data_IF_298930809536
#
_entry.id   IF_298930809536
#
_cell.length_a   1.000
_cell.length_b   1.000
_cell.length_c   1.000
_cell.angle_alpha   90.00
_cell.angle_beta   90.00
_cell.angle_gamma   90.00
#
_symmetry.space_group_name_H-M   'P 1'
#
loop_
_entity.id
_entity.type
_entity.pdbx_description
1 polymer ?
#
# COMPACT_ATOMS: atom_id res chain seq x y z
N UNK A 1 -13.12 -13.35 -40.22
CA UNK A 1 -14.36 -12.66 -40.19
C UNK A 1 -15.30 -12.68 -39.08
N UNK A 2 -15.57 -14.20 -38.23
CA UNK A 2 -16.69 -14.20 -37.73
C UNK A 2 -16.97 -13.88 -36.83
N UNK A 3 -15.53 -13.88 -36.30
CA UNK A 3 -15.31 -12.91 -34.43
C UNK A 3 -15.39 -11.46 -34.42
N UNK A 4 -14.82 -11.13 -35.68
CA UNK A 4 -15.43 -9.61 -35.93
C UNK A 4 -16.55 -9.23 -36.05
N UNK A 5 -17.50 -9.98 -37.16
CA UNK A 5 -18.85 -9.62 -37.41
C UNK A 5 -19.79 -9.52 -35.75
N UNK A 6 -19.40 -10.88 -35.57
CA UNK A 6 -19.80 -10.83 -33.90
C UNK A 6 -19.78 -9.57 -33.25
N UNK A 7 -18.44 -9.67 -32.83
CA UNK A 7 -18.28 -8.20 -31.99
C UNK A 7 -18.90 -6.58 -32.43
N UNK A 8 -19.01 -6.49 -33.51
CA UNK A 8 -19.99 -5.45 -34.40
C UNK A 8 -21.15 -5.63 -34.19
N UNK A 9 -21.56 -6.55 -34.30
CA UNK A 9 -23.07 -6.51 -34.12
C UNK A 9 -23.01 -6.72 -32.58
N UNK A 10 -22.52 -6.86 -31.57
CA UNK A 10 -22.79 -6.70 -30.18
C UNK A 10 -22.54 -5.55 -29.72
N UNK A 11 -21.31 -4.54 -30.31
CA UNK A 11 -21.86 -3.15 -30.74
C UNK A 11 -22.81 -2.18 -30.63
N UNK A 12 -23.52 -2.84 -31.81
CA UNK A 12 -24.41 -2.11 -32.48
C UNK A 12 -25.88 -2.71 -31.32
N UNK A 13 -26.11 -3.70 -30.71
CA UNK A 13 -27.26 -4.08 -29.65
C UNK A 13 -26.78 -3.09 -28.34
N UNK A 14 -25.79 -3.39 -27.88
CA UNK A 14 -25.47 -2.10 -26.81
C UNK A 14 -25.51 -0.81 -26.87
N UNK A 15 -25.40 -0.27 -28.00
CA UNK A 15 -25.76 1.33 -28.55
C UNK A 15 -27.24 1.35 -28.94
N UNK A 16 -27.89 -0.15 -29.45
CA UNK A 16 -29.16 0.81 -29.59
C UNK A 16 -29.93 0.46 -28.21
N UNK A 17 -29.53 -0.66 -27.75
CA UNK A 17 -30.40 -1.53 -26.63
C UNK A 17 -30.31 -0.86 -25.77
N UNK A 18 -29.36 0.73 -25.04
CA UNK A 18 -28.67 0.82 -24.06
C UNK A 18 -29.23 0.67 -22.84
N UNK A 19 -30.68 1.12 -22.57
CA UNK A 19 -31.53 1.09 -21.30
C UNK A 19 -32.02 -0.06 -21.21
N UNK A 20 -32.09 -1.01 -21.69
CA UNK A 20 -32.53 -2.12 -21.76
C UNK A 20 -32.00 -3.05 -21.17
N UNK A 21 -31.81 -3.50 -19.94
CA UNK A 21 -31.63 -4.40 -18.95
C UNK A 21 -31.36 -5.52 -19.18
N UNK A 22 -32.25 -6.24 -20.15
CA UNK A 22 -32.69 -7.82 -20.09
C UNK A 22 -32.10 -7.73 -21.53
N UNK A 23 -31.62 -6.87 -22.65
CA UNK A 23 -30.67 -7.27 -23.86
C UNK A 23 -29.50 -6.99 -23.42
N UNK A 24 -29.41 -5.54 -22.69
CA UNK A 24 -27.48 -5.75 -21.96
C UNK A 24 -27.30 -6.84 -20.91
N UNK A 25 -27.80 -7.56 -20.86
CA UNK A 25 -27.63 -8.38 -19.36
C UNK A 25 -27.43 -9.57 -20.29
N UNK A 26 -28.60 -10.16 -21.65
CA UNK A 26 -28.35 -11.21 -22.63
C UNK A 26 -26.47 -11.16 -23.49
N UNK A 27 -26.53 -10.10 -24.01
CA UNK A 27 -25.29 -9.44 -24.29
C UNK A 27 -24.27 -9.68 -24.16
N UNK A 28 -24.04 -9.09 -22.72
CA UNK A 28 -22.77 -9.31 -22.10
C UNK A 28 -22.60 -11.01 -22.06
N UNK A 29 -23.04 -11.75 -21.66
CA UNK A 29 -22.92 -13.08 -21.83
C UNK A 29 -22.21 -13.87 -22.95
N UNK A 30 -23.03 -12.87 -23.78
CA UNK A 30 -21.84 -13.30 -25.55
C UNK A 30 -21.26 -12.81 -25.69
N UNK A 31 -21.13 -11.23 -25.01
CA UNK A 31 -19.26 -10.60 -25.00
C UNK A 31 -18.32 -11.54 -24.31
N UNK A 32 -18.99 -11.90 -23.00
CA UNK A 32 -17.86 -12.48 -22.08
C UNK A 32 -17.55 -13.64 -23.10
N UNK A 33 -17.72 -13.98 -24.29
CA UNK A 33 -16.80 -15.38 -24.54
C UNK A 33 -16.79 -14.72 -26.12
N UNK A 34 -17.01 -14.19 -26.36
CA UNK A 34 -16.18 -13.48 -27.61
C UNK A 34 -14.93 -12.80 -27.59
N UNK A 35 -14.83 -12.14 -26.17
CA UNK A 35 -13.92 -11.45 -25.66
C UNK A 35 -12.48 -12.11 -24.93
N UNK A 36 -12.84 -13.21 -25.07
CA UNK A 36 -11.92 -14.00 -24.41
C UNK A 36 -10.30 -14.11 -24.59
N UNK A 37 -9.04 -13.85 -23.92
CA UNK A 37 -7.93 -14.00 -24.35
C UNK A 37 -7.25 -14.83 -25.36
N UNK A 38 -7.80 -15.95 -25.25
CA UNK A 38 -7.81 -17.01 -26.48
C UNK A 38 -7.98 -16.34 -27.75
N UNK A 39 -8.92 -15.63 -28.56
CA UNK A 39 -9.05 -15.43 -29.22
C UNK A 39 -8.23 -14.15 -29.41
N UNK A 40 -7.16 -14.39 -30.23
CA UNK A 40 -6.08 -13.70 -31.04
C UNK A 40 -6.49 -12.23 -31.99
N UNK A 41 -7.18 -12.74 -32.65
CA UNK A 41 -7.23 -11.68 -34.10
C UNK A 41 -8.78 -10.81 -33.76
N UNK A 42 -8.54 -10.29 -33.00
CA UNK A 42 -9.79 -8.94 -33.10
C UNK A 42 -9.04 -7.68 -33.18
N UNK A 43 -10.10 -7.00 -34.39
CA UNK A 43 -10.15 -5.56 -34.61
C UNK A 43 -9.95 -5.04 -33.41
N UNK A 44 -8.97 -4.41 -33.10
CA UNK A 44 -8.43 -3.05 -31.69
C UNK A 44 -9.32 -2.16 -31.74
N UNK A 45 -10.08 -1.76 -33.25
CA UNK A 45 -11.20 -0.51 -32.80
C UNK A 45 -12.13 -1.05 -32.63
N UNK A 46 -12.74 -2.26 -32.63
CA UNK A 46 -13.87 -2.44 -32.50
C UNK A 46 -13.61 -2.78 -30.82
N UNK A 47 -12.55 -3.48 -30.27
CA UNK A 47 -12.40 -3.48 -28.69
C UNK A 47 -12.07 -2.10 -28.07
N UNK A 48 -11.96 -0.89 -28.70
CA UNK A 48 -12.32 -0.01 -27.80
C UNK A 48 -13.25 0.33 -28.11
N UNK A 49 -14.17 0.45 -29.24
CA UNK A 49 -15.68 1.14 -29.39
C UNK A 49 -16.45 0.25 -28.29
N UNK A 50 -16.14 -0.96 -28.20
CA UNK A 50 -16.67 -2.33 -27.02
C UNK A 50 -16.55 -1.65 -25.46
N UNK A 51 -15.27 -1.28 -25.51
CA UNK A 51 -15.24 -0.75 -23.95
C UNK A 51 -15.61 0.54 -23.55
N UNK A 52 -15.52 1.40 -24.89
CA UNK A 52 -16.85 3.01 -24.53
C UNK A 52 -17.79 1.93 -24.17
N UNK A 53 -18.89 1.24 -25.03
CA UNK A 53 -19.85 0.82 -24.31
C UNK A 53 -20.63 0.46 -23.17
N UNK A 54 -19.48 -0.36 -23.05
CA UNK A 54 -19.37 -1.23 -21.08
C UNK A 54 -19.09 -0.58 -20.93
N UNK A 55 -18.13 0.69 -20.48
CA UNK A 55 -18.40 1.28 -19.38
C UNK A 55 -19.12 2.47 -19.03
N UNK A 56 -19.96 2.83 -20.36
CA UNK A 56 -21.43 3.21 -20.32
C UNK A 56 -22.47 2.35 -19.79
N UNK A 57 -22.42 1.11 -19.92
CA UNK A 57 -23.49 0.09 -19.56
C UNK A 57 -23.10 -0.42 -18.06
N UNK A 58 -21.82 -0.35 -17.68
CA UNK A 58 -21.50 0.08 -15.98
C UNK A 58 -22.25 1.37 -15.53
N UNK A 59 -22.22 2.45 -16.13
CA UNK A 59 -23.06 3.91 -15.43
C UNK A 59 -24.23 3.57 -15.21
N UNK A 60 -25.01 3.22 -16.91
CA UNK A 60 -26.57 2.86 -16.22
C UNK A 60 -27.34 1.77 -15.96
N UNK A 61 -26.42 1.28 -15.67
CA UNK A 61 -27.14 -0.25 -15.41
C UNK A 61 -26.13 -0.40 -14.14
N UNK A 62 -25.73 0.88 -12.90
CA UNK A 62 -25.51 0.53 -11.72
C UNK A 62 -26.45 -0.21 -10.73
N UNK A 63 -27.90 -0.31 -11.30
CA UNK A 63 -28.72 -1.06 -9.86
C UNK A 63 -29.08 -2.30 -10.35
N UNK A 64 -28.40 -2.81 -11.50
CA UNK A 64 -28.46 -4.40 -11.53
C UNK A 64 -27.07 -5.01 -11.52
N UNK A 65 -27.33 -6.36 -10.65
CA UNK A 65 -25.97 -6.81 -10.08
C UNK A 65 -25.45 -7.63 -10.93
N UNK A 66 -26.27 -8.27 -11.97
CA UNK A 66 -25.67 -9.45 -12.51
C UNK A 66 -25.09 -8.62 -14.07
N UNK A 67 -25.26 -7.29 -14.44
CA UNK A 67 -24.71 -6.57 -15.24
C UNK A 67 -23.63 -6.11 -14.95
N UNK A 68 -23.20 -5.94 -13.45
CA UNK A 68 -22.43 -5.19 -13.08
C UNK A 68 -21.18 -6.31 -12.92
N UNK A 69 -21.70 -7.42 -12.51
CA UNK A 69 -20.96 -8.44 -12.13
C UNK A 69 -20.10 -9.16 -13.40
N UNK A 70 -21.05 -9.36 -14.49
CA UNK A 70 -20.67 -9.73 -15.75
C UNK A 70 -19.86 -8.71 -16.54
N UNK A 71 -20.22 -7.77 -16.55
CA UNK A 71 -18.83 -6.39 -17.29
C UNK A 71 -17.96 -6.46 -16.19
N UNK A 72 -17.71 -6.79 -15.23
CA UNK A 72 -16.78 -6.65 -14.50
C UNK A 72 -15.51 -7.62 -14.79
N UNK A 73 -16.31 -8.80 -15.07
CA UNK A 73 -15.59 -10.08 -15.64
C UNK A 73 -14.98 -9.84 -16.98
N UNK A 74 -16.05 -9.15 -17.85
CA UNK A 74 -15.40 -9.18 -18.96
C UNK A 74 -14.09 -7.95 -19.23
N UNK A 75 -14.32 -6.99 -18.57
CA UNK A 75 -13.03 -6.23 -17.87
C UNK A 75 -11.58 -6.82 -17.98
N UNK A 76 -11.88 -8.05 -17.15
CA UNK A 76 -10.39 -8.64 -16.96
C UNK A 76 -9.68 -9.10 -18.35
N UNK A 77 -10.57 -9.45 -19.02
CA UNK A 77 -10.46 -10.03 -20.26
C UNK A 77 -9.80 -9.00 -21.61
N UNK A 78 -9.06 -7.65 -21.03
CA UNK A 78 -8.92 -6.59 -21.66
C UNK A 78 -7.51 -6.31 -20.69
N UNK A 79 -6.53 -6.06 -21.97
CA UNK A 79 -5.13 -4.99 -21.39
C UNK A 79 -5.23 -4.00 -20.32
N UNK A 80 -4.58 -4.03 -19.89
CA UNK A 80 -4.29 -2.39 -18.94
C UNK A 80 -4.07 -1.39 -20.06
N UNK A 81 -3.33 -1.36 -21.34
CA UNK A 81 -3.32 -0.78 -22.14
C UNK A 81 -4.45 -0.20 -23.13
N UNK A 82 -5.46 -1.21 -23.00
CA UNK A 82 -6.84 -1.17 -23.60
C UNK A 82 -7.48 -0.13 -22.80
N UNK A 83 -7.43 -0.34 -21.37
CA UNK A 83 -8.42 0.10 -20.20
C UNK A 83 -8.07 1.62 -20.17
N UNK A 84 -6.60 2.14 -20.44
CA UNK A 84 -6.46 3.07 -19.95
C UNK A 84 -7.08 4.74 -20.26
N UNK A 85 -7.68 4.76 -21.24
CA UNK A 85 -8.75 5.46 -21.70
C UNK A 85 -9.69 6.13 -20.59
N UNK A 86 -10.09 5.37 -20.00
CA UNK A 86 -10.92 4.65 -19.43
C UNK A 86 -10.41 4.66 -17.75
N UNK A 87 -8.93 5.08 -17.33
CA UNK A 87 -8.76 4.75 -15.99
C UNK A 87 -9.27 5.64 -14.89
N UNK A 88 -9.86 6.54 -15.20
CA UNK A 88 -10.99 7.26 -13.96
C UNK A 88 -12.39 6.51 -13.88
N UNK A 89 -12.48 6.59 -14.95
CA UNK A 89 -14.18 5.82 -14.90
C UNK A 89 -14.16 4.52 -14.69
N UNK A 90 -13.34 3.49 -15.39
CA UNK A 90 -13.62 1.96 -14.20
C UNK A 90 -13.62 1.97 -13.42
N UNK A 91 -12.94 2.33 -12.20
CA UNK A 91 -12.42 1.85 -11.19
C UNK A 91 -13.64 2.36 -10.46
N UNK A 92 -13.89 3.95 -10.58
CA UNK A 92 -15.45 4.70 -9.75
C UNK A 92 -16.54 4.37 -10.09
N UNK A 93 -16.68 3.70 -10.91
CA UNK A 93 -18.08 2.97 -11.67
C UNK A 93 -18.20 1.79 -11.19
N UNK A 94 -17.05 0.69 -10.94
CA UNK A 94 -16.86 -1.21 -10.57
C UNK A 94 -16.67 -0.40 -9.18
N UNK A 95 -16.32 0.42 -8.08
CA UNK A 95 -16.94 0.80 -6.62
C UNK A 95 -17.76 0.77 -6.55
N UNK A 96 -18.26 2.19 -6.74
CA UNK A 96 -19.49 2.52 -6.72
C UNK A 96 -20.69 1.13 -6.87
N UNK A 97 -20.50 0.50 -8.06
CA UNK A 97 -21.60 -1.25 -8.07
C UNK A 97 -21.00 -1.67 -6.93
N UNK A 98 -19.73 -2.03 -6.43
CA UNK A 98 -19.29 -3.09 -5.60
C UNK A 98 -20.08 -2.44 -3.94
N UNK A 99 -19.81 -1.19 -3.53
CA UNK A 99 -20.62 -0.64 -2.29
C UNK A 99 -22.01 -0.92 -2.67
N UNK A 100 -22.74 -0.70 -3.78
CA UNK A 100 -24.29 -0.98 -3.81
C UNK A 100 -24.84 -2.06 -3.57
N UNK A 101 -23.95 -3.08 -4.08
CA UNK A 101 -24.29 -4.79 -3.95
C UNK A 101 -23.55 -4.88 -2.81
N UNK A 102 -22.98 -4.74 -1.78
CA UNK A 102 -22.42 -5.56 -0.80
C UNK A 102 -23.49 -6.55 0.45
N UNK A 103 -24.17 -6.69 -0.15
CA UNK A 103 -25.27 -7.41 1.15
C UNK A 103 -24.55 -8.72 1.29
N UNK A 104 -24.87 -9.36 2.48
CA UNK A 104 -24.28 -10.58 2.45
C UNK A 104 -24.28 -11.45 2.04
N UNK A 105 -25.27 -11.94 1.40
CA UNK A 105 -25.86 -13.21 0.83
C UNK A 105 -24.89 -13.26 -0.63
N UNK A 106 -24.43 -12.25 -1.36
CA UNK A 106 -23.49 -12.27 -2.45
C UNK A 106 -21.87 -12.52 -2.28
N UNK A 107 -21.44 -13.28 -1.09
CA UNK A 107 -20.24 -13.36 -1.17
C UNK A 107 -19.07 -13.11 -1.40
N UNK A 108 -19.40 -11.40 -1.77
CA UNK A 108 -18.41 -10.48 -2.09
C UNK A 108 -17.58 -10.23 -3.69
N UNK A 109 -18.30 -11.24 -4.34
CA UNK A 109 -17.34 -11.58 -5.88
C UNK A 109 -17.40 -10.76 -6.46
N UNK A 110 -17.80 -9.22 -6.55
CA UNK A 110 -17.89 -8.21 -6.79
C UNK A 110 -17.17 -6.91 -6.53
N UNK A 111 -17.02 -7.10 -4.89
CA UNK A 111 -16.48 -6.49 -4.24
C UNK A 111 -14.41 -6.93 -4.81
N UNK A 112 -14.33 -8.30 -4.60
CA UNK A 112 -12.95 -8.86 -4.58
C UNK A 112 -12.88 -8.56 -6.22
N UNK A 113 -12.89 -8.47 -7.20
CA UNK A 113 -12.84 -8.50 -8.47
C UNK A 113 -12.74 -6.83 -8.58
N UNK A 114 -13.69 -5.61 -8.64
CA UNK A 114 -13.67 -4.30 -8.35
C UNK A 114 -12.30 -3.73 -7.70
N UNK A 115 -12.36 -4.44 -6.44
CA UNK A 115 -10.96 -3.75 -5.94
C UNK A 115 -9.84 -4.23 -6.76
N UNK A 116 -9.31 -5.74 -6.86
CA UNK A 116 -8.12 -6.23 -7.87
C UNK A 116 -8.15 -5.26 -9.26
N UNK A 117 -9.13 -4.95 -9.61
CA UNK A 117 -9.30 -4.07 -11.02
C UNK A 117 -8.75 -3.05 -10.78
N UNK A 118 -9.43 -2.67 -9.79
CA UNK A 118 -8.46 -1.41 -8.78
C UNK A 118 -7.27 -1.42 -8.82
N UNK A 119 -6.37 -2.51 -7.95
CA UNK A 119 -5.38 -2.50 -7.21
C UNK A 119 -3.80 -2.53 -8.77
N UNK A 120 -4.39 -3.02 -9.92
CA UNK A 120 -3.49 -3.20 -11.44
C UNK A 120 -3.63 -1.68 -11.80
N UNK A 121 -4.25 -0.58 -11.37
CA UNK A 121 -4.09 0.64 -12.11
C UNK A 121 -3.07 1.50 -10.90
N UNK A 122 -3.01 1.41 -9.68
CA UNK A 122 -2.19 1.76 -8.43
C UNK A 122 -0.83 1.44 -9.11
N UNK A 123 -1.12 -0.08 -9.27
CA UNK A 123 1.10 -0.34 -9.74
C UNK A 123 1.42 0.00 -10.75
N UNK A 124 0.71 0.92 -11.45
CA UNK A 124 1.24 1.42 -12.82
C UNK A 124 2.32 2.91 -12.73
N UNK A 125 1.97 3.69 -11.59
CA UNK A 125 2.90 4.73 -11.49
C UNK A 125 2.47 5.97 -10.31
N UNK A 126 3.25 6.93 -10.44
CA UNK A 126 2.48 7.95 -9.09
C UNK A 126 1.55 8.93 -9.82
N UNK A 127 1.86 9.22 -11.14
CA UNK A 127 0.78 9.98 -12.38
C UNK A 127 -0.66 9.25 -11.65
N UNK A 128 -0.78 7.89 -12.31
CA UNK A 128 -2.18 6.91 -12.04
C UNK A 128 -2.45 6.96 -10.41
N UNK A 129 -1.79 6.76 -9.77
CA UNK A 129 -2.19 7.36 -8.26
C UNK A 129 -2.60 8.43 -7.99
N UNK A 130 -2.44 9.52 -7.96
CA UNK A 130 -3.21 10.97 -8.83
C UNK A 130 -4.32 11.17 -9.20
N UNK A 131 -4.25 10.79 -10.74
CA UNK A 131 -5.41 10.57 -10.62
C UNK A 131 -6.73 9.85 -10.57
N UNK A 132 -6.39 8.45 -9.78
CA UNK A 132 -7.34 7.48 -9.55
C UNK A 132 -7.84 7.96 -7.30
N UNK A 133 -7.04 9.58 -7.21
CA UNK A 133 -7.48 10.00 -6.06
C UNK A 133 -8.71 10.74 -6.54
N UNK A 134 -7.57 11.89 -7.90
CA UNK A 134 -8.63 12.90 -8.24
C UNK A 134 -10.35 12.29 -8.71
N UNK A 135 -10.25 11.09 -8.76
CA UNK A 135 -11.57 10.36 -9.46
C UNK A 135 -12.28 10.03 -8.33
N UNK A 136 -12.08 9.98 -6.72
CA UNK A 136 -12.42 10.02 -5.84
C UNK A 136 -12.38 8.07 -5.45
N UNK A 137 -11.73 7.29 -6.18
CA UNK A 137 -11.85 6.00 -5.80
C UNK A 137 -10.76 5.84 -4.49
N UNK A 138 -9.87 6.76 -3.84
CA UNK A 138 -10.19 6.95 -1.92
C UNK A 138 -10.98 6.45 -1.24
N UNK A 139 -11.92 7.76 -1.44
CA UNK A 139 -13.25 7.84 -0.97
C UNK A 139 -14.00 6.64 -0.69
N UNK A 140 -14.22 5.39 -1.91
CA UNK A 140 -15.19 4.73 -2.54
C UNK A 140 -13.91 3.20 -2.15
N UNK A 141 -12.82 3.41 -1.70
CA UNK A 141 -11.82 1.95 -0.87
C UNK A 141 -12.35 2.27 1.03
N UNK A 142 -12.27 3.56 0.70
CA UNK A 142 -12.67 4.19 2.36
C UNK A 142 -14.18 3.37 3.02
N UNK A 143 -15.19 3.90 1.72
CA UNK A 143 -16.11 3.55 2.45
C UNK A 143 -16.34 2.20 1.98
N UNK A 144 -15.62 1.01 1.10
CA UNK A 144 -16.04 -0.29 1.19
C UNK A 144 -15.38 -1.11 2.74
N UNK A 145 -14.36 -0.30 3.26
CA UNK A 145 -13.69 -0.68 4.42
C UNK A 145 -15.07 -0.76 5.61
N UNK A 146 -15.50 0.91 5.56
CA UNK A 146 -16.94 1.16 6.19
C UNK A 146 -17.77 -0.37 6.87
N UNK A 147 -18.24 -0.72 5.22
CA UNK A 147 -19.40 -1.88 4.99
C UNK A 147 -19.01 -3.21 4.94
N UNK A 148 -17.35 -3.06 4.88
CA UNK A 148 -16.97 -4.48 4.98
C UNK A 148 -16.94 -5.05 7.02
N UNK A 149 -16.25 -4.00 7.43
CA UNK A 149 -16.61 -3.93 8.95
C UNK A 149 -17.24 -3.96 9.69
N UNK A 150 -19.02 -3.55 9.21
CA UNK A 150 -19.99 -4.09 9.54
C UNK A 150 -20.65 -5.22 9.04
N UNK A 151 -20.33 -5.92 8.22
CA UNK A 151 -20.58 -6.93 8.18
C UNK A 151 -19.99 -8.17 8.64
N UNK A 152 -18.93 -8.06 9.34
CA UNK A 152 -17.87 -9.20 9.98
C UNK A 152 -17.24 -9.90 8.61
N UNK A 153 -16.98 -10.95 9.31
CA UNK A 153 -15.78 -12.09 8.57
C UNK A 153 -16.13 -12.39 7.57
N UNK A 154 -17.16 -12.07 6.41
CA UNK A 154 -17.65 -12.97 5.02
C UNK A 154 -16.74 -11.90 4.51
N UNK A 155 -16.54 -10.69 4.79
CA UNK A 155 -15.77 -9.58 4.50
C UNK A 155 -14.31 -9.30 3.88
N UNK A 156 -13.98 -10.53 5.10
CA UNK A 156 -12.55 -10.76 5.88
C UNK A 156 -11.05 -10.20 4.55
N UNK A 157 -11.48 -10.65 3.59
CA UNK A 157 -9.95 -11.04 2.15
C UNK A 157 -10.89 -9.93 1.29
N UNK A 158 -11.99 -9.44 1.39
CA UNK A 158 -12.39 -8.52 0.42
C UNK A 158 -11.46 -7.10 1.17
N UNK A 159 -11.79 -6.55 2.35
CA UNK A 159 -10.99 -5.56 3.16
C UNK A 159 -9.71 -6.01 3.35
N UNK A 160 -8.91 -7.00 3.55
CA UNK A 160 -7.65 -6.85 2.89
C UNK A 160 -6.86 -6.56 1.87
N UNK A 161 -8.07 -7.04 1.02
CA UNK A 161 -7.71 -6.47 -0.60
C UNK A 161 -7.78 -4.86 -0.56
N UNK A 162 -8.57 -4.53 -0.13
CA UNK A 162 -8.90 -2.76 0.07
C UNK A 162 -7.98 -2.32 0.68
N UNK A 163 -7.64 -2.29 2.10
CA UNK A 163 -6.50 -2.05 2.73
C UNK A 163 -4.87 -1.83 1.90
N UNK A 164 -4.66 -2.88 1.17
CA UNK A 164 -3.56 -3.47 0.08
C UNK A 164 -3.68 -2.27 -1.51
N UNK A 165 -5.00 -2.01 -1.35
CA UNK A 165 -5.27 -1.14 -2.70
C UNK A 165 -4.83 -0.14 -1.81
N UNK A 166 -5.62 0.96 -1.17
CA UNK A 166 -5.47 1.60 -0.15
C UNK A 166 -3.91 2.87 0.37
N UNK A 167 -3.08 1.49 0.50
CA UNK A 167 -1.52 1.07 0.96
C UNK A 167 -0.75 1.79 -0.91
N UNK A 168 -1.16 0.77 -1.40
CA UNK A 168 -0.39 0.97 -3.20
C UNK A 168 -0.49 2.62 -3.64
N UNK A 169 -2.27 3.04 -3.66
CA UNK A 169 -2.70 4.09 -3.72
C UNK A 169 -1.99 5.14 -3.38
N UNK A 170 -1.47 5.52 -1.84
CA UNK A 170 -0.88 6.46 -1.05
C UNK A 170 0.35 6.22 -1.12
N UNK A 171 1.53 5.33 -1.31
CA UNK A 171 2.50 5.31 -1.50
C UNK A 171 3.17 6.28 -2.52
N UNK A 172 4.03 6.77 -2.21
CA UNK A 172 4.76 8.53 -3.02
C UNK A 172 3.53 9.05 -3.15
N UNK A 173 2.64 8.84 -2.78
CA UNK A 173 1.30 10.05 -3.47
C UNK A 173 0.83 11.01 -1.69
N UNK A 174 1.25 11.59 -1.68
CA UNK A 174 1.10 12.60 -0.42
C UNK A 174 -0.57 13.28 -0.45
N UNK A 175 -1.00 13.67 -1.25
CA UNK A 175 -2.39 13.95 -1.71
C UNK A 175 -3.38 12.82 -1.40
N UNK A 176 -3.00 11.43 -2.08
CA UNK A 176 -3.80 10.52 -1.45
C UNK A 176 -3.78 10.17 -0.33
N UNK A 177 -2.87 9.88 1.06
CA UNK A 177 -2.44 10.32 2.04
C UNK A 177 -3.45 11.25 2.80
N UNK A 178 -3.19 12.62 2.35
CA UNK A 178 -4.81 13.64 3.04
C UNK A 178 -5.93 12.83 2.31
N UNK A 179 -6.50 13.04 0.95
CA UNK A 179 -7.49 12.52 0.98
C UNK A 179 -8.03 11.44 1.77
N UNK A 180 -6.90 10.00 2.00
CA UNK A 180 -7.65 9.22 3.20
C UNK A 180 -8.08 9.72 4.34
N UNK A 181 -7.48 10.33 4.69
CA UNK A 181 -7.91 10.94 6.07
C UNK A 181 -9.39 11.74 6.27
N UNK A 182 -9.29 12.33 5.10
CA UNK A 182 -10.10 13.54 4.83
C UNK A 182 -11.49 12.90 4.22
N UNK A 183 -10.87 11.32 3.73
CA UNK A 183 -12.56 10.36 3.85
C UNK A 183 -12.83 9.86 5.11
N UNK A 184 -12.22 9.95 6.00
CA UNK A 184 -12.96 9.43 7.54
C UNK A 184 -11.84 7.86 8.03
N UNK A 185 -10.64 8.55 6.86
CA UNK A 185 -9.46 6.43 7.00
C UNK A 185 -9.08 6.41 8.69
N UNK A 186 -9.42 7.49 9.13
CA UNK A 186 -8.49 7.55 10.90
C UNK A 186 -9.90 6.68 11.76
N UNK A 187 -10.78 6.51 11.32
CA UNK A 187 -12.00 6.03 12.17
C UNK A 187 -11.97 4.62 11.53
N UNK A 188 -11.82 4.21 10.15
CA UNK A 188 -11.36 2.84 9.68
C UNK A 188 -10.33 2.37 9.93
N UNK A 189 -8.96 3.21 10.78
CA UNK A 189 -8.17 2.61 11.17
C UNK A 189 -8.57 2.33 12.82
N UNK A 190 -8.84 3.01 13.64
CA UNK A 190 -9.06 2.56 15.11
C UNK A 190 -10.55 1.38 15.06
N UNK A 191 -10.99 1.42 14.24
CA UNK A 191 -12.33 -0.09 14.11
C UNK A 191 -11.39 -1.58 13.37
N UNK A 192 -10.62 -1.48 13.05
CA UNK A 192 -9.65 -2.08 12.66
C UNK A 192 -9.17 -2.58 13.25
N UNK A 193 -8.21 -1.54 14.28
CA UNK A 193 -7.37 -1.96 15.44
C UNK A 193 -8.51 -2.89 16.76
N UNK A 194 -9.68 -2.03 16.61
CA UNK A 194 -10.61 -2.56 17.91
C UNK A 194 -10.99 -4.08 17.42
N UNK A 195 -11.51 -4.34 16.04
CA UNK A 195 -11.30 -5.70 15.75
C UNK A 195 -10.35 -7.03 15.78
N UNK A 196 -8.95 -5.81 15.71
CA UNK A 196 -7.48 -6.70 15.68
C UNK A 196 -7.65 -7.21 17.44
N UNK A 197 -7.79 -6.48 17.89
CA UNK A 197 -7.89 -6.92 19.70
C UNK A 197 -9.02 -7.76 19.99
N UNK A 198 -10.21 -7.78 19.38
CA UNK A 198 -11.24 -8.90 19.86
C UNK A 198 -11.40 -10.04 19.08
N UNK A 199 -10.82 -9.97 17.77
CA UNK A 199 -11.09 -11.42 16.65
C UNK A 199 -9.65 -11.54 16.17
N UNK A 200 -10.00 -12.69 15.72
CA UNK A 200 -8.55 -13.03 14.99
C UNK A 200 -8.60 -12.87 13.56
N UNK A 201 -7.94 -11.44 13.16
CA UNK A 201 -7.67 -11.02 11.79
C UNK A 201 -6.28 -11.62 11.16
N UNK A 202 -6.59 -11.34 10.50
CA UNK A 202 -5.29 -12.10 9.44
C UNK A 202 -4.16 -10.99 9.65
N UNK A 203 -2.66 -11.64 9.58
CA UNK A 203 -1.45 -10.51 9.79
C UNK A 203 -1.58 -9.70 8.80
N UNK A 204 -2.03 -10.69 7.36
CA UNK A 204 -1.78 -9.75 6.34
C UNK A 204 -2.29 -8.49 6.24
N UNK A 205 -3.55 -8.23 6.71
CA UNK A 205 -4.82 -7.61 6.90
C UNK A 205 -3.55 -6.36 7.58
N UNK A 206 -3.48 -6.48 8.91
CA UNK A 206 -2.81 -5.81 9.42
C UNK A 206 -1.42 -5.17 8.97
N UNK A 207 -0.86 -6.12 8.35
CA UNK A 207 0.59 -5.44 7.50
C UNK A 207 0.04 -4.57 6.38
N UNK A 208 -1.09 -4.39 5.47
CA UNK A 208 -1.65 -3.65 4.69
C UNK A 208 -1.71 -2.21 5.13
N UNK A 209 -2.62 -2.59 6.55
CA UNK A 209 -3.04 -1.04 7.18
C UNK A 209 -1.85 -0.61 7.56
N UNK A 210 -0.58 -1.22 8.48
CA UNK A 210 0.42 -0.18 8.99
C UNK A 210 1.30 -0.18 7.74
N UNK A 211 1.03 -1.03 6.82
CA UNK A 211 1.48 0.23 5.06
C UNK A 211 1.31 1.18 5.02
N UNK A 212 0.03 1.81 5.07
CA UNK A 212 -1.12 2.59 4.35
C UNK A 212 -0.55 3.74 5.84
N UNK A 213 -0.47 3.20 7.08
CA UNK A 213 -0.26 4.44 8.14
C UNK A 213 1.10 4.87 8.30
N UNK A 214 2.38 3.85 7.41
CA UNK A 214 3.68 4.55 7.38
C UNK A 214 3.45 5.49 6.49
N UNK A 215 2.77 5.05 5.25
CA UNK A 215 2.84 6.42 4.36
C UNK A 215 2.59 7.24 4.76
N UNK A 216 1.27 7.27 5.67
CA UNK A 216 0.54 8.97 5.85
C UNK A 216 1.63 9.17 7.42
N UNK A 217 2.22 8.80 7.83
CA UNK A 217 3.61 9.31 9.09
C UNK A 217 4.63 9.60 8.46
N UNK A 218 4.66 8.96 7.07
CA UNK A 218 6.04 9.47 6.03
C UNK A 218 5.99 11.73 5.91
N UNK A 219 4.46 11.61 5.79
CA UNK A 219 4.50 13.28 5.14
C UNK A 219 4.40 13.95 6.86
N UNK A 220 5.06 14.72 6.82
CA UNK A 220 5.60 15.84 7.76
C UNK A 220 3.76 15.90 8.64
N UNK A 221 3.19 17.27 7.36
CA UNK A 221 1.43 18.14 7.20
C UNK A 221 0.84 16.61 7.95
N UNK A 222 0.98 15.27 7.96
CA UNK A 222 -0.19 14.47 8.42
C UNK A 222 -0.14 13.68 9.66
N UNK A 223 1.28 13.87 9.94
CA UNK A 223 1.51 13.20 11.62
C UNK A 223 0.56 13.32 12.58
N UNK A 224 0.31 14.80 12.47
CA UNK A 224 -0.61 14.82 13.30
C UNK A 224 -2.06 14.26 13.93
N UNK A 225 -2.66 13.90 12.77
CA UNK A 225 -3.65 13.06 12.78
C UNK A 225 -3.32 11.52 13.43
N UNK A 226 -2.37 11.30 13.69
CA UNK A 226 -2.20 9.95 14.24
C UNK A 226 -1.52 9.91 15.63
N UNK A 227 -1.31 11.00 16.29
CA UNK A 227 -0.90 11.60 17.74
C UNK A 227 -1.95 11.45 18.40
N UNK A 228 -2.57 10.05 18.63
CA UNK A 228 -3.61 9.91 19.70
C UNK A 228 -3.21 8.77 20.55
N UNK A 229 -3.93 8.62 22.07
CA UNK A 229 -3.84 7.56 22.62
C UNK A 229 -3.97 6.32 22.14
N UNK A 230 -4.93 6.35 21.33
CA UNK A 230 -5.52 4.94 20.76
C UNK A 230 -4.57 4.21 19.96
N UNK A 231 -4.10 4.93 18.74
CA UNK A 231 -3.03 4.81 17.86
C UNK A 231 -1.81 4.61 18.38
N UNK A 232 -1.24 5.35 19.60
CA UNK A 232 -0.25 5.39 19.56
C UNK A 232 0.13 3.91 20.86
N UNK A 233 -0.78 3.41 21.75
CA UNK A 233 -1.08 2.59 22.51
C UNK A 233 -0.87 1.23 21.86
N UNK A 234 -1.60 1.32 20.43
CA UNK A 234 -1.72 0.44 19.81
C UNK A 234 -0.59 -0.18 19.02
N UNK A 235 0.46 0.73 18.45
CA UNK A 235 1.62 0.68 18.23
C UNK A 235 2.22 0.19 18.94
N UNK A 236 2.21 0.71 20.28
CA UNK A 236 3.37 0.05 21.02
C UNK A 236 3.26 -1.31 21.79
N UNK A 237 1.53 -1.79 21.76
CA UNK A 237 1.84 -2.81 22.17
C UNK A 237 2.17 -4.05 21.39
N UNK A 238 1.82 -3.44 20.51
CA UNK A 238 2.14 -4.48 18.76
C UNK A 238 3.92 -4.63 18.77
N UNK A 239 4.89 -3.41 19.18
CA UNK A 239 5.97 -3.46 18.86
C UNK A 239 6.59 -4.58 19.93
N UNK A 240 5.80 -4.14 21.08
CA UNK A 240 6.02 -5.09 22.60
C UNK A 240 5.84 -6.82 21.61
N UNK A 241 4.62 -7.09 20.94
CA UNK A 241 4.30 -8.67 21.04
C UNK A 241 5.22 -8.61 20.02
N UNK A 242 5.51 -8.26 19.01
CA UNK A 242 6.52 -8.81 17.85
C UNK A 242 8.26 -9.13 18.79
N UNK A 243 8.37 -8.67 19.82
CA UNK A 243 9.52 -8.99 19.98
C UNK A 243 9.42 -10.46 20.94
N UNK A 244 8.47 -11.17 21.28
CA UNK A 244 7.97 -12.20 21.71
C UNK A 244 7.37 -13.40 20.83
N UNK A 245 6.58 -13.07 20.08
CA UNK A 245 5.52 -14.08 19.77
C UNK A 245 5.10 -13.56 18.32
N UNK A 246 5.15 -12.13 17.62
CA UNK A 246 4.82 -12.16 16.42
C UNK A 246 5.94 -11.70 15.38
N UNK A 247 5.43 -11.91 14.00
CA UNK A 247 5.76 -11.20 12.96
C UNK A 247 6.93 -10.34 13.28
N UNK A 248 8.55 -10.27 12.77
CA UNK A 248 9.46 -9.09 13.04
C UNK A 248 8.60 -8.01 11.76
N UNK A 249 8.16 -8.42 10.60
CA UNK A 249 7.49 -7.56 9.61
C UNK A 249 6.24 -6.61 10.56
N UNK A 250 5.60 -6.99 11.42
CA UNK A 250 4.73 -6.11 12.25
C UNK A 250 5.05 -4.82 13.04
N UNK A 251 6.24 -5.68 13.83
CA UNK A 251 7.09 -4.86 14.98
C UNK A 251 7.78 -3.38 13.86
N UNK A 252 8.66 -4.05 12.67
CA UNK A 252 8.94 -3.45 12.10
C UNK A 252 8.54 -2.02 11.59
N UNK A 253 7.23 -2.04 10.94
CA UNK A 253 6.36 -1.61 10.47
C UNK A 253 5.94 -0.25 11.69
N UNK A 254 5.29 -0.89 12.97
CA UNK A 254 4.65 -0.20 13.50
C UNK A 254 6.06 0.60 14.46
N UNK A 255 7.24 0.17 14.33
CA UNK A 255 8.28 1.05 15.10
C UNK A 255 8.51 1.97 13.79
N UNK A 256 8.48 1.77 12.73
CA UNK A 256 8.94 3.01 11.55
C UNK A 256 8.01 4.15 11.64
N UNK A 257 6.35 3.45 11.47
CA UNK A 257 5.25 5.05 12.03
C UNK A 257 5.54 5.64 13.46
N UNK A 258 6.13 4.81 14.41
CA UNK A 258 6.40 5.06 15.88
C UNK A 258 7.60 6.24 15.77
N UNK A 259 8.90 5.84 14.99
CA UNK A 259 9.70 6.92 14.82
C UNK A 259 9.67 8.00 13.97
N UNK A 260 8.53 8.41 12.50
CA UNK A 260 8.34 9.56 11.79
C UNK A 260 7.47 10.15 13.22
N UNK A 261 6.52 9.68 14.02
CA UNK A 261 5.77 10.35 15.39
C UNK A 261 6.74 11.32 16.40
N UNK A 262 7.44 10.10 16.64
CA UNK A 262 8.49 10.47 17.52
C UNK A 262 9.38 11.64 17.24
N UNK A 263 9.97 11.72 15.90
CA UNK A 263 10.88 12.41 15.39
C UNK A 263 10.38 14.32 15.58
N UNK A 264 8.71 14.48 15.94
CA UNK A 264 8.14 15.20 15.86
C UNK A 264 8.72 16.16 17.53
N UNK A 265 8.66 17.44 17.39
CA UNK A 265 9.22 18.00 18.55
C UNK A 265 8.16 17.44 19.74
N UNK A 266 8.47 18.25 20.64
CA UNK A 266 7.69 17.82 22.33
C UNK A 266 6.35 19.22 22.21
N UNK A 267 6.94 20.30 21.73
CA UNK A 267 5.44 21.34 21.21
C UNK A 267 4.30 20.53 20.78
N UNK A 268 4.69 20.21 19.19
CA UNK A 268 3.68 19.32 18.63
C UNK A 268 2.92 18.10 19.54
N UNK A 269 3.69 16.98 20.17
CA UNK A 269 3.10 16.48 21.31
C UNK A 269 1.98 16.53 21.81
N UNK A 270 2.58 17.89 23.28
CA UNK A 270 1.43 18.99 24.01
C UNK A 270 0.31 19.84 23.03
N UNK A 271 0.29 20.25 21.97
CA UNK A 271 -0.77 20.69 21.16
C UNK A 271 -2.10 19.68 21.07
N UNK A 272 -1.40 18.41 20.89
CA UNK A 272 -2.66 17.39 20.73
C UNK A 272 -3.43 16.67 22.34
N UNK A 273 -2.65 16.95 22.87
CA UNK A 273 -3.11 16.65 24.57
C UNK A 273 -2.85 15.08 24.54
N UNK A 274 -2.16 14.68 23.57
CA UNK A 274 -1.34 13.00 23.77
C UNK A 274 -1.14 12.39 25.52
N UNK A 275 -1.90 11.56 26.15
CA UNK A 275 -1.68 11.75 27.52
C UNK A 275 -0.42 10.22 27.56
N UNK A 276 -0.03 9.82 26.81
CA UNK A 276 0.94 8.64 26.24
C UNK A 276 1.93 9.38 26.16
N UNK A 277 3.38 9.24 27.26
CA UNK A 277 4.65 10.02 27.78
C UNK A 277 5.37 9.57 26.28
N UNK A 278 5.60 10.41 25.47
CA UNK A 278 6.35 10.01 23.83
C UNK A 278 7.62 9.56 24.55
N UNK A 279 8.27 10.09 26.10
CA UNK A 279 9.39 9.50 26.32
C UNK A 279 9.20 7.76 26.33
N UNK A 280 7.85 7.48 26.95
CA UNK A 280 7.54 5.81 27.00
C UNK A 280 7.79 5.23 25.97
N UNK A 281 7.02 6.09 24.69
CA UNK A 281 7.29 5.63 23.21
C UNK A 281 8.58 5.40 22.85
N UNK A 282 9.50 6.24 23.07
CA UNK A 282 11.30 6.16 22.34
C UNK A 282 11.66 5.09 23.51
N UNK A 283 11.63 5.11 24.55
CA UNK A 283 12.13 3.81 25.25
C UNK A 283 11.70 2.34 24.31
N UNK A 284 10.10 2.32 24.14
CA UNK A 284 10.14 1.01 23.81
C UNK A 284 10.42 0.93 22.69
N UNK A 285 10.59 2.04 21.58
CA UNK A 285 11.25 2.04 20.18
C UNK A 285 12.39 1.47 20.41
N UNK A 286 13.24 2.54 20.96
CA UNK A 286 14.86 2.02 21.37
C UNK A 286 15.24 0.40 21.28
N UNK A 287 14.51 0.00 22.39
CA UNK A 287 14.17 -1.21 22.94
C UNK A 287 14.03 -2.70 21.95
N UNK A 288 13.23 -2.43 21.29
CA UNK A 288 12.49 -3.21 19.95
C UNK A 288 13.76 -3.17 18.96
N UNK A 289 13.96 -2.29 18.45
CA UNK A 289 15.08 -2.20 17.14
C UNK A 289 16.18 -2.78 17.59
N UNK A 290 16.84 -2.73 18.70
CA UNK A 290 18.28 -3.55 19.47
C UNK A 290 17.76 -4.37 19.58
N UNK A 291 16.80 -5.16 19.54
CA UNK A 291 16.21 -6.97 19.87
C UNK A 291 16.32 -7.61 18.73
N UNK A 292 16.40 -6.91 17.59
CA UNK A 292 16.57 -7.26 15.79
C UNK A 292 17.67 -8.21 15.68
N UNK A 293 17.47 -8.50 15.01
CA UNK A 293 18.63 -9.28 14.16
C UNK A 293 18.77 -8.78 12.68
N UNK A 294 20.09 -8.11 12.71
CA UNK A 294 20.48 -6.95 11.16
C UNK A 294 20.34 -7.89 10.29
N UNK A 295 20.21 -9.14 9.87
CA UNK A 295 20.14 -9.96 8.90
C UNK A 295 18.68 -10.69 8.94
N UNK A 296 17.97 -10.23 9.50
CA UNK A 296 16.87 -10.33 9.46
C UNK A 296 15.59 -10.14 7.74
N UNK A 297 15.56 -11.46 7.03
CA UNK A 297 14.55 -11.44 5.77
C UNK A 297 13.83 -10.52 5.93
N UNK A 298 12.92 -10.04 4.90
CA UNK A 298 11.87 -9.06 5.25
C UNK A 298 11.12 -9.36 3.78
N UNK A 299 9.93 -9.21 3.53
CA UNK A 299 9.09 -9.02 2.34
C UNK A 299 8.73 -7.61 2.19
N UNK A 300 9.00 -6.92 2.60
CA UNK A 300 8.99 -5.09 2.45
C UNK A 300 9.83 -4.92 1.44
N UNK A 301 9.39 -4.40 0.32
CA UNK A 301 10.09 -3.52 -0.88
C UNK A 301 10.27 -2.39 -0.71
N UNK A 302 11.14 -1.52 -1.00
CA UNK A 302 10.83 -0.38 -1.18
C UNK A 302 11.74 0.34 -1.87
N UNK A 303 11.00 1.52 -2.84
CA UNK A 303 10.78 1.81 -4.15
C UNK A 303 12.21 3.31 -3.98
N UNK A 304 11.93 4.06 -3.36
CA UNK A 304 12.39 4.76 -2.26
C UNK A 304 12.78 4.75 -1.20
N UNK A 305 14.36 5.25 -1.06
CA UNK A 305 14.39 5.44 0.55
C UNK A 305 15.09 6.62 0.74
N UNK A 306 14.39 7.87 0.53
CA UNK A 306 14.03 9.13 0.42
C UNK A 306 13.52 9.20 2.06
N UNK A 307 12.09 8.95 2.27
CA UNK A 307 11.84 8.99 3.34
C UNK A 307 12.44 8.20 5.30
N UNK A 308 13.17 7.01 4.95
CA UNK A 308 13.89 6.39 5.77
C UNK A 308 15.50 7.20 5.97
N UNK A 309 15.94 7.89 4.77
CA UNK A 309 17.36 8.63 4.91
C UNK A 309 17.36 10.58 5.79
N UNK A 310 16.20 10.51 5.30
CA UNK A 310 15.33 11.98 5.71
C UNK A 310 15.00 11.58 7.57
N UNK A 311 14.45 10.66 7.92
CA UNK A 311 14.34 9.97 9.09
C UNK A 311 16.18 9.43 10.03
N UNK A 312 16.73 9.62 9.35
CA UNK A 312 18.22 9.00 9.86
C UNK A 312 19.05 10.46 10.15
N UNK A 313 18.30 11.16 9.21
CA UNK A 313 18.58 13.29 10.04
C UNK A 313 17.85 13.63 10.69
N UNK A 314 17.21 12.74 11.20
CA UNK A 314 16.13 13.76 12.03
C UNK A 314 17.36 13.43 13.59
N UNK A 315 16.59 15.12 13.96
CA UNK A 315 16.90 15.20 15.33
C UNK A 315 16.79 14.58 16.97
N UNK A 316 16.71 12.82 16.35
CA UNK A 316 15.81 11.97 17.72
C UNK A 316 16.12 10.84 17.36
N UNK A 317 17.58 10.46 18.44
CA UNK A 317 17.99 9.17 18.46
C UNK A 317 17.77 7.81 17.91
N UNK A 318 16.39 7.61 18.91
CA UNK A 318 15.81 6.22 18.77
C UNK A 318 15.07 6.16 17.49
N UNK A 319 14.70 7.30 16.76
CA UNK A 319 14.13 7.55 15.28
C UNK A 319 14.92 7.01 14.71
N UNK A 320 16.54 8.12 14.46
CA UNK A 320 17.61 7.29 13.70
C UNK A 320 18.31 5.73 14.10
N UNK A 321 18.10 5.72 15.53
CA UNK A 321 18.17 4.21 15.34
C UNK A 321 17.48 2.88 14.49
N UNK A 322 16.28 3.42 14.72
CA UNK A 322 15.57 2.44 13.65
C UNK A 322 15.92 3.00 12.37
N UNK A 323 15.88 4.06 11.86
CA UNK A 323 16.49 4.24 10.06
C UNK A 323 17.93 3.84 10.04
N UNK A 324 18.44 4.01 10.80
CA UNK A 324 19.54 3.34 10.46
C UNK A 324 19.23 1.78 10.12
N UNK A 325 19.39 0.96 11.32
CA UNK A 325 18.72 -0.47 11.29
C UNK A 325 18.09 -1.16 9.91
N UNK A 326 16.94 -0.08 9.95
CA UNK A 326 16.13 -0.22 8.62
C UNK A 326 17.44 -0.62 6.90
N UNK A 327 18.43 0.52 7.48
CA UNK A 327 19.25 0.99 5.73
C UNK A 327 20.61 -0.20 5.87
N UNK A 328 20.91 -1.14 7.43
CA UNK A 328 22.12 -1.56 7.23
C UNK A 328 21.28 -3.03 6.71
N UNK A 329 19.73 -3.20 7.45
CA UNK A 329 19.18 -4.49 7.25
C UNK A 329 19.48 -4.71 5.19
N UNK A 330 18.49 -3.77 4.95
CA UNK A 330 18.28 -3.49 3.85
C UNK A 330 19.80 -3.94 2.60
N UNK A 331 20.89 -3.18 2.77
CA UNK A 331 21.92 -2.89 2.16
C UNK A 331 22.96 -4.56 2.68
N UNK A 332 22.61 -5.43 3.70
CA UNK A 332 23.09 -6.26 4.13
C UNK A 332 22.38 -7.59 3.15
N UNK A 333 20.85 -7.58 3.43
CA UNK A 333 19.86 -8.90 2.96
C UNK A 333 19.85 -8.43 1.34
N UNK A 334 19.41 -7.60 1.06
CA UNK A 334 19.42 -7.21 -0.70
C UNK A 334 20.37 -6.16 -1.33
N UNK A 335 22.06 -6.20 -1.35
CA UNK A 335 22.91 -5.42 -1.22
C UNK A 335 22.41 -5.27 -3.00
N UNK A 336 22.75 -5.52 -3.60
CA UNK A 336 22.35 -5.81 -5.06
C UNK A 336 21.31 -4.68 -5.44
N UNK A 337 20.26 -4.58 -4.67
CA UNK A 337 19.26 -3.34 -4.59
C UNK A 337 19.20 -2.24 -4.30
N UNK A 338 19.55 -2.07 -2.63
CA UNK A 338 19.53 -1.28 -2.07
C UNK A 338 20.76 -0.23 -2.03
N UNK A 339 21.84 -0.91 -2.17
CA UNK A 339 23.20 0.47 -1.98
C UNK A 339 23.16 0.60 -3.46
N UNK A 340 22.89 0.10 -4.59
CA UNK A 340 22.79 1.56 -5.75
C UNK A 340 21.57 2.29 -5.40
N UNK A 341 20.48 2.01 -4.82
CA UNK A 341 19.38 2.99 -4.44
C UNK A 341 19.92 4.22 -3.33
N UNK A 342 20.56 3.25 -2.14
CA UNK A 342 20.93 4.78 -1.04
C UNK A 342 22.08 5.43 -1.45
N UNK A 343 23.38 4.84 -2.37
CA UNK A 343 24.50 6.08 -3.03
C UNK A 343 23.44 6.96 -3.78
N UNK A 344 22.39 6.68 -4.81
CA UNK A 344 21.63 7.79 -5.90
C UNK A 344 21.17 8.64 -4.80
N UNK A 345 20.72 8.63 -3.72
CA UNK A 345 20.14 9.31 -2.83
C UNK A 345 20.88 10.45 -2.62
N UNK A 346 21.02 11.68 -2.70
CA UNK A 346 21.91 12.74 -1.81
C UNK A 346 21.93 12.44 -0.54
N UNK A 347 21.26 11.97 0.10
CA UNK A 347 21.40 12.10 2.06
C UNK A 347 22.43 10.87 2.22
N UNK A 348 23.30 10.14 1.37
CA UNK A 348 24.60 9.46 1.54
C UNK A 348 25.55 10.28 2.00
N UNK A 349 25.51 11.33 1.67
CA UNK A 349 26.81 12.07 2.32
C UNK A 349 26.92 12.27 3.61
N UNK A 350 25.69 12.72 4.10
CA UNK A 350 24.96 13.18 5.21
C UNK A 350 24.96 11.97 6.52
N UNK A 351 24.88 11.28 5.37
CA UNK A 351 24.96 9.36 6.69
C UNK A 351 26.10 9.65 7.29
N UNK A 352 27.46 9.77 5.86
CA UNK A 352 28.73 10.02 6.74
C UNK A 352 29.19 10.99 7.74
N UNK A 353 28.24 12.21 8.19
CA UNK A 353 28.59 13.27 9.18
C UNK A 353 28.29 13.01 10.03
N UNK A 354 27.23 12.04 10.19
CA UNK A 354 26.82 11.34 11.26
C UNK A 354 27.75 10.06 11.92
N UNK A 355 28.55 10.02 11.20
CA UNK A 355 29.77 8.66 11.20
C UNK A 355 30.67 9.79 12.07
N UNK A 356 30.99 10.35 11.53
CA UNK A 356 32.08 11.78 11.70
C UNK A 356 32.19 12.31 12.91
N UNK A 357 30.79 12.29 12.87
CA UNK A 357 30.21 13.52 14.39
C UNK A 357 30.31 12.45 15.81
N UNK A 358 30.80 10.97 15.32
CA UNK A 358 30.77 10.28 16.69
C UNK A 358 31.76 9.83 17.00
N UNK A 359 33.60 10.35 16.96
CA UNK A 359 34.75 10.59 17.03
C UNK A 359 34.73 10.23 18.51
N UNK A 360 34.22 10.20 19.71
CA UNK A 360 34.41 10.20 20.76
C UNK A 360 33.83 9.49 21.65
N UNK A 361 33.72 7.72 21.83
CA UNK A 361 32.78 6.99 22.69
C UNK A 361 33.94 5.65 22.56
N UNK A 362 35.02 5.68 23.00
CA UNK A 362 36.11 4.25 23.62
C UNK A 362 35.68 3.65 25.11
N UNK A 363 34.64 3.48 25.38
CA UNK A 363 34.07 2.78 26.66
C UNK A 363 33.16 1.80 26.35
N UNK A 364 33.51 0.38 26.89
CA UNK A 364 32.69 -0.61 26.64
C UNK A 364 31.85 -0.90 27.02
N UNK A 365 31.90 -0.09 28.82
CA UNK A 365 30.47 -0.28 29.52
C UNK A 365 28.93 0.38 29.50
N UNK A 366 29.23 1.93 28.46
CA UNK A 366 28.38 2.54 28.43
C UNK A 366 27.05 2.11 27.12
N UNK A 367 28.12 1.57 26.65
CA UNK A 367 27.26 1.33 25.05
C UNK A 367 25.97 0.37 25.36
N UNK A 368 25.40 -0.65 26.33
CA UNK A 368 24.32 -0.85 26.80
C UNK A 368 23.21 -0.78 26.37
N UNK A 369 22.63 0.82 26.38
CA UNK A 369 21.12 1.90 26.37
C UNK A 369 21.04 2.45 25.86
N UNK A 370 21.84 3.04 25.48
CA UNK A 370 21.82 4.34 24.88
C UNK A 370 21.59 4.65 23.11
N UNK A 371 20.15 4.89 22.59
CA UNK A 371 20.15 5.03 21.34
C UNK A 371 21.27 5.58 20.23
N UNK A 372 22.08 6.70 20.82
CA UNK A 372 22.91 6.99 20.39
C UNK A 372 24.15 6.48 20.18
N UNK A 373 24.91 5.92 20.88
CA UNK A 373 25.85 4.52 20.61
C UNK A 373 25.05 3.60 19.98
N UNK A 374 23.97 3.29 19.88
CA UNK A 374 23.92 1.94 18.88
C UNK A 374 23.28 2.59 17.41
N UNK A 375 23.15 4.43 17.01
CA UNK A 375 23.40 4.61 16.07
C UNK A 375 24.60 4.60 15.42
N UNK A 376 25.35 5.05 16.44
CA UNK A 376 26.85 4.90 15.73
C UNK A 376 27.68 4.01 15.67
N UNK A 377 27.16 2.64 16.33
CA UNK A 377 27.25 1.13 15.65
C UNK A 377 26.98 1.00 14.15
N UNK A 378 25.57 1.43 13.99
CA UNK A 378 25.05 1.20 13.06
C UNK A 378 25.47 2.02 11.83
N UNK A 379 25.92 2.97 11.77
CA UNK A 379 26.39 3.87 10.97
C UNK A 379 27.66 3.14 10.52
N UNK A 380 28.97 3.14 11.98
CA UNK A 380 30.03 2.40 11.24
C UNK A 380 29.76 0.72 10.67
N UNK A 381 28.73 0.35 10.84
CA UNK A 381 28.42 -0.78 9.93
C UNK A 381 28.13 -0.78 8.78
N UNK A 382 27.11 0.02 8.41
CA UNK A 382 26.51 0.56 7.01
C UNK A 382 27.78 1.30 6.49
N UNK A 383 28.72 1.70 6.65
CA UNK A 383 29.91 2.41 6.11
C UNK A 383 31.09 1.58 5.70
N UNK A 384 30.91 0.05 6.09
CA UNK A 384 31.66 -0.49 5.93
C UNK A 384 30.73 -2.07 4.89
N UNK A 385 29.46 -1.86 5.15
CA UNK A 385 28.80 -2.58 4.11
C UNK A 385 29.33 -2.07 2.39
N UNK A 386 29.09 -0.33 2.64
CA UNK A 386 28.78 0.05 1.56
C UNK A 386 30.77 0.30 0.88
N UNK A 387 31.39 0.48 1.65
CA UNK A 387 32.78 0.28 1.64
C UNK A 387 32.97 -1.17 0.48
N UNK A 388 32.84 -2.43 0.81
CA UNK A 388 32.95 -3.59 0.57
C UNK A 388 32.60 -3.87 -0.20
N UNK A 389 30.93 -3.10 -0.30
CA UNK A 389 30.39 -3.30 -1.84
C UNK A 389 31.13 -2.87 -3.24
N UNK A 390 31.51 -1.58 -3.00
CA UNK A 390 32.66 -1.19 -4.11
C UNK A 390 33.48 -1.69 -4.50
N UNK A 391 34.38 -2.15 -3.09
CA UNK A 391 35.40 -2.96 -3.65
C UNK A 391 35.42 -4.21 -4.53
N UNK A 392 34.34 -4.83 -4.46
CA UNK A 392 33.81 -6.24 -4.46
C UNK A 392 33.28 -6.18 -6.10
N UNK A 393 33.30 -5.16 -6.90
CA UNK A 393 33.06 -4.99 -8.20
C UNK A 393 31.85 -5.49 -8.70
N UNK A 394 30.86 -5.73 -8.18
CA UNK A 394 29.30 -5.60 -8.23
C UNK A 394 28.91 -4.90 -9.06
N UNK A 395 28.35 -5.64 -10.21
CA UNK A 395 27.88 -4.48 -11.65
C UNK A 395 26.97 -3.73 -11.03
N UNK A 396 27.28 -2.60 -11.72
CA UNK A 396 26.00 -1.15 -11.64
C UNK A 396 25.14 -1.79 -12.98
N UNK A 397 24.21 -2.66 -12.72
CA UNK A 397 22.86 -3.15 -13.79
C UNK A 397 22.23 -4.06 -12.61
N UNK A 398 20.96 -4.49 -12.65
CA UNK A 398 19.77 -3.83 -13.30
C UNK A 398 18.88 -3.11 -12.53
N UNK A 399 18.13 -1.51 -13.38
CA UNK A 399 17.22 -1.69 -13.24
C UNK A 399 15.98 -2.79 -13.89
N UNK A 400 16.25 -3.83 -12.84
CA UNK A 400 14.78 -4.52 -12.96
C UNK A 400 13.38 -3.73 -12.55
N UNK A 401 13.02 -2.76 -13.13
CA UNK A 401 11.62 -2.77 -12.75
C UNK A 401 10.88 -3.65 -12.41
N UNK A 402 10.71 -5.02 -11.91
CA UNK A 402 10.06 -5.92 -11.88
C UNK A 402 8.68 -5.68 -11.63
N UNK A 403 7.83 -5.52 -12.51
CA UNK A 403 6.58 -5.75 -12.83
C UNK A 403 5.95 -6.83 -12.63
N UNK A 404 6.29 -7.42 -11.21
CA UNK A 404 5.57 -8.76 -10.90
C UNK A 404 3.98 -8.12 -11.02
N UNK A 405 3.36 -9.09 -12.10
CA UNK A 405 1.80 -8.95 -11.99
C UNK A 405 1.36 -9.96 -10.83
N UNK A 406 0.37 -9.59 -10.10
CA UNK A 406 0.11 -10.49 -9.53
C UNK A 406 -0.87 -11.50 -10.04
N UNK A 407 -0.66 -12.48 -10.03
CA UNK A 407 -1.06 -13.58 -10.49
C UNK A 407 -3.14 -13.40 -10.43
N UNK A 408 -3.41 -13.10 -11.72
CA UNK A 408 -4.95 -13.06 -11.65
C UNK A 408 -5.84 -14.77 -11.51
N UNK A 409 -5.41 -15.51 -10.97
CA UNK A 409 -6.18 -16.52 -10.62
C UNK A 409 -6.41 -17.51 -9.54
N UNK A 410 -5.38 -16.50 -8.51
CA UNK A 410 -6.48 -16.80 -7.14
C UNK A 410 -7.06 -15.93 -6.91
N UNK A 411 -7.77 -15.49 -7.12
CA UNK A 411 -8.77 -14.69 -6.41
C UNK A 411 -10.04 -14.92 -7.13
N UNK A 412 -10.23 -16.12 -7.57
CA UNK A 412 -11.64 -16.82 -8.23
C UNK A 412 -11.88 -18.00 -7.58
N UNK A 413 -10.74 -18.97 -6.48
CA UNK A 413 -11.15 -20.04 -6.17
C UNK A 413 -11.79 -19.94 -4.33
#
# INVERSE_FOLDING_TARGET
DESRAALSTLCEVLQIHRLNSNVILTASVSIYQVTRPTITDQDPGLRQKLLGLLVRALGDHQACYQIQKNICLILCHFDLSELKPFIAQIPTLLLAGAIRHSDKERGGVLQRVAVGLTGNWVCLGVDYKTLLGDAGVVAYLVQLIGVGLDQDMQMATVIESVWGALWNITDEAPGNSALFLECGGLAMIVKTFEKFETESISENLLRNMLGLVGNVAEVPSLRHWLLSDVILKFLTNLLQRSRTHMDIEVGYNAAGILAHLCSETAPVWQQYNVQISRTSVLSTLNESVRSWDLRTERTIKYRSLVPIVDLALAGCPEAQAWAMWALVNLCSVYPSRYVPLLTSTSGCTHLKDIAGSSNAYTGVDYMSHSATAYVSFLSFTLNRLLCHYQRSGVPRSASSCSTERPNMLHCIS
#
